data_IF_027051052952
#
_entry.id   IF_027051052952
#
_cell.length_a   1.000
_cell.length_b   1.000
_cell.length_c   1.000
_cell.angle_alpha   90.00
_cell.angle_beta   90.00
_cell.angle_gamma   90.00
#
_symmetry.space_group_name_H-M   'P 1'
#
loop_
_entity.id
_entity.type
_entity.pdbx_description
1 polymer ?
#
# COMPACT_ATOMS: atom_id res chain seq x y z
N UNK A 1 20.42 19.04 -20.92
CA UNK A 1 20.59 17.68 -20.56
C UNK A 1 20.99 17.64 -19.23
N UNK A 2 20.92 16.97 -18.07
CA UNK A 2 21.62 16.78 -17.05
C UNK A 2 22.92 16.19 -16.83
N UNK A 3 23.24 15.72 -17.62
CA UNK A 3 24.32 15.16 -17.94
C UNK A 3 24.84 15.16 -19.56
N UNK A 4 24.31 15.80 -20.02
CA UNK A 4 25.25 16.30 -21.31
C UNK A 4 25.15 14.96 -22.55
N UNK A 5 23.96 14.73 -22.54
CA UNK A 5 23.28 13.50 -23.32
C UNK A 5 24.25 12.06 -23.17
N UNK A 6 25.24 11.98 -21.89
CA UNK A 6 25.66 10.77 -22.08
C UNK A 6 24.77 9.64 -21.46
N UNK A 7 24.78 8.56 -21.70
CA UNK A 7 24.53 6.83 -21.25
C UNK A 7 24.75 6.97 -19.41
N UNK A 8 23.66 6.74 -19.06
CA UNK A 8 24.10 6.41 -17.35
C UNK A 8 23.75 5.84 -17.07
N UNK A 9 23.78 4.81 -15.94
CA UNK A 9 23.30 3.66 -15.33
C UNK A 9 23.35 4.12 -13.91
N UNK A 10 22.29 3.80 -13.00
CA UNK A 10 21.96 3.85 -11.43
C UNK A 10 21.67 1.79 -11.31
N UNK A 11 22.26 1.58 -10.17
CA UNK A 11 21.98 0.48 -9.58
C UNK A 11 21.91 1.19 -7.93
N UNK A 12 21.18 -0.18 -7.53
CA UNK A 12 20.92 0.95 -6.43
C UNK A 12 21.33 -0.52 -5.32
N UNK A 13 22.50 -0.33 -4.36
CA UNK A 13 22.57 -1.66 -2.95
C UNK A 13 21.39 -2.13 -2.63
N UNK A 14 20.99 -3.18 -2.01
CA UNK A 14 20.26 -3.68 -1.46
C UNK A 14 19.60 -2.84 -0.11
N UNK A 15 20.77 -2.23 0.33
CA UNK A 15 19.83 -1.38 1.83
C UNK A 15 19.23 0.23 1.11
N UNK A 16 19.36 0.65 0.39
CA UNK A 16 19.52 1.91 -0.56
C UNK A 16 17.83 1.09 -1.37
N UNK A 17 17.81 0.25 -1.73
CA UNK A 17 16.58 -0.05 -2.23
C UNK A 17 15.80 -0.75 -1.32
N UNK A 18 15.93 -1.48 0.23
CA UNK A 18 15.09 -1.46 1.39
C UNK A 18 14.57 0.08 2.06
N UNK A 19 15.78 0.73 1.87
CA UNK A 19 15.37 2.44 2.72
C UNK A 19 14.64 3.15 1.72
N UNK A 20 14.72 3.44 0.96
CA UNK A 20 14.58 4.57 -0.14
C UNK A 20 13.65 4.58 -1.45
N UNK A 21 13.19 3.00 -1.48
CA UNK A 21 12.22 2.51 -2.28
C UNK A 21 10.62 2.27 -1.64
N UNK A 22 9.89 1.83 -2.06
CA UNK A 22 8.31 2.09 -1.43
C UNK A 22 8.39 0.06 -0.71
N UNK A 23 7.76 0.40 -0.19
CA UNK A 23 7.09 -0.98 0.61
C UNK A 23 5.68 -1.01 0.52
N UNK A 24 5.62 -2.31 0.92
CA UNK A 24 4.23 -2.93 0.81
C UNK A 24 2.93 -2.27 2.34
N UNK A 25 2.04 -1.39 2.21
CA UNK A 25 1.45 -0.58 2.64
C UNK A 25 0.82 -1.71 4.27
N UNK A 26 1.10 -1.12 5.39
CA UNK A 26 0.26 -1.99 6.34
C UNK A 26 -1.15 -0.88 6.57
N UNK A 27 -1.95 -2.34 6.92
CA UNK A 27 -3.45 -2.48 6.74
C UNK A 27 -3.87 -2.51 8.13
N UNK A 28 -4.79 -1.62 8.29
CA UNK A 28 -5.43 -1.65 9.53
C UNK A 28 -7.32 -2.37 9.32
N UNK A 29 -7.64 -2.97 9.84
CA UNK A 29 -9.15 -3.35 9.37
C UNK A 29 -10.18 -3.34 10.59
N UNK A 30 -11.26 -2.99 10.78
CA UNK A 30 -12.53 -3.17 11.34
C UNK A 30 -13.45 -3.20 10.60
N UNK A 31 -13.81 -4.48 11.33
CA UNK A 31 -14.79 -5.33 10.33
C UNK A 31 -16.23 -5.49 11.48
N UNK A 32 -17.18 -5.21 11.05
CA UNK A 32 -18.33 -5.88 11.42
C UNK A 32 -19.51 -6.82 10.56
N UNK A 33 -19.85 -8.07 10.85
CA UNK A 33 -20.23 -8.67 10.01
C UNK A 33 -22.10 -9.10 10.82
N UNK A 34 -22.66 -8.95 10.02
CA UNK A 34 -24.29 -9.37 10.20
C UNK A 34 -23.96 -10.83 10.08
N UNK A 35 -24.59 -11.84 10.67
CA UNK A 35 -24.46 -13.17 10.53
C UNK A 35 -25.95 -14.18 10.90
N UNK A 36 -26.52 -14.78 10.10
CA UNK A 36 -27.79 -15.31 10.56
C UNK A 36 -27.51 -16.36 11.48
N UNK A 37 -28.49 -16.99 12.06
CA UNK A 37 -28.55 -18.39 13.12
C UNK A 37 -27.77 -19.80 12.25
N UNK A 38 -28.33 -19.47 10.93
CA UNK A 38 -27.90 -20.70 10.16
C UNK A 38 -26.18 -20.21 9.40
N UNK A 39 -25.17 -18.91 10.06
CA UNK A 39 -24.23 -18.87 9.77
C UNK A 39 -23.76 -18.20 8.72
N UNK A 40 -24.98 -17.83 7.66
CA UNK A 40 -24.84 -17.13 6.32
C UNK A 40 -24.41 -15.75 6.63
N UNK A 41 -23.61 -14.98 6.12
CA UNK A 41 -23.13 -14.04 6.24
C UNK A 41 -24.04 -12.85 5.00
N UNK A 42 -25.03 -12.00 5.95
CA UNK A 42 -26.19 -10.91 5.21
C UNK A 42 -25.54 -9.77 5.18
N UNK A 43 -24.69 -9.02 6.08
CA UNK A 43 -24.30 -7.64 5.85
C UNK A 43 -22.76 -7.83 6.53
N UNK A 44 -21.39 -6.53 5.64
CA UNK A 44 -20.44 -6.20 6.08
C UNK A 44 -20.33 -4.78 6.17
N UNK A 45 -19.84 -4.87 7.35
CA UNK A 45 -19.12 -3.04 6.93
C UNK A 45 -17.63 -3.03 7.36
N UNK A 46 -16.96 -2.92 6.60
CA UNK A 46 -15.25 -2.74 6.73
C UNK A 46 -14.87 -1.64 6.52
N UNK A 47 -14.08 -0.88 7.86
CA UNK A 47 -13.09 0.37 7.87
C UNK A 47 -11.69 -0.23 7.78
N UNK A 48 -11.14 0.43 6.86
CA UNK A 48 -10.01 0.42 6.41
C UNK A 48 -8.95 1.45 6.33
N UNK A 49 -7.60 1.37 7.20
CA UNK A 49 -6.76 2.18 7.19
C UNK A 49 -5.82 2.02 6.62
N UNK A 50 -5.20 2.23 6.01
CA UNK A 50 -3.58 2.04 4.85
C UNK A 50 -2.76 3.34 5.64
N UNK A 51 -1.80 3.16 5.79
CA UNK A 51 -0.50 3.65 5.93
C UNK A 51 0.26 3.89 4.94
N UNK A 52 0.04 5.09 4.18
CA UNK A 52 0.04 5.42 2.94
C UNK A 52 1.85 6.34 3.04
N UNK A 53 2.59 6.33 4.17
CA UNK A 53 3.88 6.98 4.11
C UNK A 53 4.06 8.36 4.17
N UNK A 54 4.60 8.66 3.26
CA UNK A 54 4.83 10.75 3.23
C UNK A 54 4.21 10.90 2.00
N UNK A 55 3.79 10.16 1.00
CA UNK A 55 3.70 10.11 -0.31
C UNK A 55 2.30 9.17 -0.57
N UNK A 56 1.06 9.97 -0.57
CA UNK A 56 0.02 9.26 -0.81
C UNK A 56 0.11 8.43 -2.29
N UNK A 57 1.02 7.86 -3.34
CA UNK A 57 1.60 7.41 -4.45
C UNK A 57 0.06 6.98 -5.16
N UNK A 58 -0.05 6.04 -4.99
CA UNK A 58 -1.17 4.72 -5.16
C UNK A 58 -1.79 4.29 -4.08
N UNK A 59 -1.61 5.17 -2.75
CA UNK A 59 -2.27 4.74 -1.98
C UNK A 59 -4.12 5.11 -1.28
N UNK A 60 -4.68 5.68 -2.74
CA UNK A 60 -5.81 5.81 -3.23
C UNK A 60 -7.17 4.66 -3.74
N UNK A 61 -5.84 3.70 -4.38
CA UNK A 61 -6.42 2.26 -4.62
C UNK A 61 -6.24 1.49 -3.86
N UNK A 62 -5.48 1.49 -2.55
CA UNK A 62 -4.91 0.52 -1.58
C UNK A 62 -6.20 0.64 -0.51
N UNK A 63 -7.11 -0.93 0.01
CA UNK A 63 -7.16 -0.58 0.96
C UNK A 63 -8.88 0.10 0.63
N UNK A 64 -9.23 0.82 -0.31
CA UNK A 64 -10.40 1.16 -1.33
C UNK A 64 -11.85 -0.06 -1.41
#
# INVERSE_FOLDING_TARGET
MAVGGKPVMIELQRGEGLAWTRVRHALGYKIKIGVTNEGLIKSAKIDVVSNNGAYASHGHAIGA
#
